data_IF_438924855689
#
_entry.id   IF_438924855689
#
_cell.length_a   1.000
_cell.length_b   1.000
_cell.length_c   1.000
_cell.angle_alpha   90.00
_cell.angle_beta   90.00
_cell.angle_gamma   90.00
#
_symmetry.space_group_name_H-M   'P 1'
#
loop_
_entity.id
_entity.type
_entity.pdbx_description
1 polymer ?
#
# COMPACT_ATOMS: atom_id res chain seq x y z
N UNK A 1 0.53 9.74 -7.72
CA UNK A 1 0.19 8.70 -6.58
C UNK A 1 -0.50 7.68 -7.44
N UNK A 2 -0.02 6.31 -7.68
CA UNK A 2 -1.02 5.09 -7.49
C UNK A 2 -1.66 4.40 -6.04
N UNK A 3 -2.71 3.98 -6.33
CA UNK A 3 -3.24 3.19 -5.00
C UNK A 3 -3.80 2.03 -5.71
N UNK A 4 -3.58 0.69 -4.88
CA UNK A 4 -4.25 -0.32 -5.21
C UNK A 4 -5.12 -1.04 -4.53
N UNK A 5 -6.33 -1.38 -4.59
CA UNK A 5 -7.52 -2.20 -4.09
C UNK A 5 -6.75 -3.89 -4.30
N UNK A 6 -6.51 -4.77 -3.61
CA UNK A 6 -6.49 -6.28 -3.73
C UNK A 6 -7.58 -6.77 -3.15
N UNK A 7 -8.32 -7.25 -4.31
CA UNK A 7 -9.54 -8.29 -3.59
C UNK A 7 -9.43 -9.65 -3.52
N UNK A 8 -9.26 -10.49 -2.19
CA UNK A 8 -9.29 -12.00 -2.79
C UNK A 8 -10.37 -12.20 -3.52
N UNK A 9 -10.83 -13.89 -3.18
CA UNK A 9 -12.13 -14.48 -3.79
C UNK A 9 -13.33 -14.13 -3.02
N UNK A 10 -13.20 -14.23 -1.53
CA UNK A 10 -14.74 -13.67 -1.03
C UNK A 10 -14.55 -12.14 -1.41
N UNK A 11 -13.73 -11.10 -1.85
CA UNK A 11 -14.22 -9.71 -2.01
C UNK A 11 -13.33 -9.04 -0.84
N UNK A 12 -12.96 -9.42 -0.10
CA UNK A 12 -12.54 -8.57 0.68
C UNK A 12 -10.86 -7.75 0.39
N UNK A 13 -10.85 -6.56 1.13
CA UNK A 13 -9.67 -5.55 0.63
C UNK A 13 -8.45 -6.20 1.63
N UNK A 14 -7.41 -5.57 1.06
CA UNK A 14 -6.52 -5.66 1.66
C UNK A 14 -6.02 -4.42 1.92
N UNK A 15 -5.59 -3.98 3.41
CA UNK A 15 -5.24 -2.93 3.68
C UNK A 15 -3.67 -2.87 4.65
N UNK A 16 -3.01 -2.36 4.39
CA UNK A 16 -1.68 -2.17 5.66
C UNK A 16 -2.68 -0.93 6.41
N UNK A 17 -1.71 -1.84 7.92
CA UNK A 17 -2.33 -0.82 9.24
C UNK A 17 -1.03 -0.57 9.85
N UNK A 18 -0.59 1.27 9.54
CA UNK A 18 0.81 2.22 9.54
C UNK A 18 0.51 2.59 11.42
N UNK A 19 1.25 3.16 11.83
CA UNK A 19 0.75 3.44 13.17
C UNK A 19 2.48 4.66 13.10
N UNK A 20 2.49 5.76 14.02
CA UNK A 20 3.99 6.61 14.04
C UNK A 20 4.18 6.09 15.97
N UNK A 21 5.61 5.68 15.90
CA UNK A 21 6.20 5.43 17.36
C UNK A 21 5.71 6.89 18.17
N UNK A 22 6.49 7.76 17.19
CA UNK A 22 6.51 9.17 18.33
C UNK A 22 4.83 10.08 18.27
N UNK A 23 3.89 9.48 18.23
CA UNK A 23 3.34 9.22 19.17
C UNK A 23 2.35 8.55 20.14
N UNK A 24 3.04 7.90 20.43
CA UNK A 24 3.13 6.76 21.73
C UNK A 24 3.52 7.51 22.88
N UNK A 25 2.99 7.71 24.21
CA UNK A 25 4.00 7.92 25.52
C UNK A 25 3.21 6.26 26.16
N UNK A 26 3.57 6.66 27.67
CA UNK A 26 4.18 5.17 28.44
C UNK A 26 2.20 4.83 28.87
N UNK A 27 1.79 5.79 28.59
CA UNK A 27 0.20 5.67 29.06
C UNK A 27 -0.82 5.26 27.53
N UNK A 28 -0.48 5.81 26.86
CA UNK A 28 -1.32 5.74 25.71
C UNK A 28 -0.55 5.07 24.13
N UNK A 29 -0.66 3.85 23.79
CA UNK A 29 -0.56 2.96 21.78
C UNK A 29 0.01 4.25 21.31
N UNK A 30 0.50 4.29 20.46
CA UNK A 30 0.25 5.04 18.98
C UNK A 30 -0.81 4.90 18.52
N UNK A 31 -1.40 5.62 17.88
CA UNK A 31 -2.65 6.05 16.85
C UNK A 31 -2.27 4.75 15.85
N UNK A 32 -3.53 4.14 15.12
CA UNK A 32 -3.54 3.11 14.03
C UNK A 32 -3.89 2.95 12.97
N UNK A 33 -3.75 3.19 11.75
CA UNK A 33 -4.25 3.72 10.52
C UNK A 33 -4.23 2.96 9.47
N UNK A 34 -5.76 2.88 8.74
CA UNK A 34 -5.42 1.90 7.55
C UNK A 34 -5.42 2.05 6.43
N UNK A 35 -4.83 2.16 5.13
CA UNK A 35 -4.76 2.22 3.81
C UNK A 35 -4.43 1.36 2.90
N UNK A 36 -4.56 1.88 1.91
CA UNK A 36 -4.56 0.78 0.41
C UNK A 36 -2.97 1.24 0.26
N UNK A 37 -2.60 -0.06 -0.51
CA UNK A 37 -1.05 -0.63 -1.03
C UNK A 37 -1.07 1.18 -2.53
N UNK A 38 0.36 1.16 -2.49
CA UNK A 38 0.34 2.18 -3.29
C UNK A 38 1.20 3.57 -2.71
N UNK A 39 1.49 4.62 -3.53
CA UNK A 39 2.40 5.42 -3.38
C UNK A 39 2.64 6.21 -4.26
N UNK A 40 4.38 7.60 -3.98
CA UNK A 40 3.98 8.60 -5.29
C UNK A 40 4.80 7.88 -6.61
N UNK A 41 4.41 8.24 -7.78
CA UNK A 41 4.63 7.79 -8.79
C UNK A 41 6.67 8.75 -9.46
N UNK A 42 7.34 8.26 -9.49
CA UNK A 42 8.49 8.46 -9.60
C UNK A 42 8.51 9.04 -10.99
N UNK A 43 9.61 9.87 -11.60
CA UNK A 43 9.68 10.73 -12.94
C UNK A 43 9.68 10.01 -13.11
N UNK A 44 9.26 9.97 -14.64
CA UNK A 44 9.23 9.12 -15.84
C UNK A 44 8.21 7.96 -15.94
N UNK A 45 7.97 7.62 -14.84
CA UNK A 45 7.31 6.35 -13.95
C UNK A 45 5.48 6.53 -15.04
N UNK A 46 4.85 6.04 -15.79
CA UNK A 46 3.46 5.57 -15.59
C UNK A 46 2.58 5.08 -14.44
N UNK A 47 1.43 5.60 -13.95
CA UNK A 47 0.59 5.06 -13.12
C UNK A 47 0.34 3.78 -12.65
N UNK A 48 0.51 2.71 -13.70
CA UNK A 48 0.68 1.34 -13.69
C UNK A 48 2.22 0.86 -13.08
N UNK A 49 3.04 1.25 -13.62
CA UNK A 49 4.47 0.94 -12.97
C UNK A 49 4.64 1.15 -11.76
N UNK A 50 4.12 2.53 -11.12
CA UNK A 50 3.84 3.08 -9.96
C UNK A 50 3.53 1.56 -8.80
N UNK A 51 1.86 1.58 -9.85
CA UNK A 51 1.39 0.45 -8.84
C UNK A 51 1.87 -0.88 -8.70
N UNK A 52 2.32 -1.22 -9.98
CA UNK A 52 2.75 -2.61 -9.89
C UNK A 52 4.49 -2.38 -9.09
N UNK A 53 5.02 -2.03 -9.13
CA UNK A 53 6.44 -1.65 -8.48
C UNK A 53 5.85 -1.03 -6.18
N UNK A 54 5.16 -0.26 -6.04
CA UNK A 54 4.68 0.14 -4.80
C UNK A 54 3.76 -1.54 -4.18
N UNK A 55 3.80 -2.22 -5.25
CA UNK A 55 2.76 -3.78 -4.74
C UNK A 55 3.50 -4.54 -4.37
N UNK A 56 4.85 -4.73 -5.37
CA UNK A 56 5.78 -6.07 -4.95
C UNK A 56 6.78 -5.26 -3.80
N UNK A 57 6.75 -3.82 -3.52
CA UNK A 57 7.55 -3.17 -2.17
C UNK A 57 7.28 -3.21 -1.12
N UNK A 58 5.57 -3.15 -0.85
CA UNK A 58 4.57 -3.17 0.15
C UNK A 58 4.47 -4.83 0.51
N UNK A 59 4.14 -5.57 -0.82
CA UNK A 59 3.97 -6.75 -0.17
C UNK A 59 4.23 -8.20 -0.69
N UNK A 60 5.20 -7.60 -1.67
CA UNK A 60 6.01 -8.67 -2.15
C UNK A 60 5.46 -9.48 -3.18
N UNK A 61 4.16 -8.86 -4.18
CA UNK A 61 3.45 -9.79 -4.64
C UNK A 61 3.77 -8.60 -6.20
N UNK A 62 4.49 -9.83 -6.89
CA UNK A 62 4.51 -9.35 -8.49
C UNK A 62 2.94 -9.71 -9.65
N UNK A 63 3.20 -8.98 -10.60
CA UNK A 63 2.14 -8.67 -11.59
C UNK A 63 2.54 -7.90 -12.49
N UNK A 64 2.47 -8.25 -13.92
CA UNK A 64 2.67 -7.52 -14.70
C UNK A 64 1.70 -6.50 -15.14
N UNK A 65 2.93 -5.20 -15.49
CA UNK A 65 2.01 -3.88 -15.88
C UNK A 65 0.25 -3.86 -16.79
N UNK A 66 0.58 -4.74 -17.66
CA UNK A 66 -0.42 -4.88 -18.64
C UNK A 66 -1.85 -5.82 -17.97
N UNK A 67 -1.13 -6.43 -16.75
CA UNK A 67 -2.50 -7.18 -16.08
C UNK A 67 -3.19 -6.37 -14.72
N UNK A 68 -2.61 -5.18 -14.87
CA UNK A 68 -3.40 -3.75 -14.27
C UNK A 68 -4.61 -2.86 -14.55
#
# INVERSE_FOLDING_TARGET
SARIVLLDQDGAVLLLCGSDPAGADRATPAPRWWFTIGGAAQVGESLAQAAVRELEEETGLQVAPEAL
#
